data_IF_356979122504
#
_entry.id   IF_356979122504
#
_cell.length_a   1.000
_cell.length_b   1.000
_cell.length_c   1.000
_cell.angle_alpha   90.00
_cell.angle_beta   90.00
_cell.angle_gamma   90.00
#
_symmetry.space_group_name_H-M   'P 1'
#
loop_
_entity.id
_entity.type
_entity.pdbx_description
1 polymer ?
#
# COMPACT_ATOMS: atom_id res chain seq x y z
N UNK A 1 2.15 -22.96 23.71
CA UNK A 1 1.99 -21.95 23.12
C UNK A 1 3.05 -20.81 22.25
N UNK A 2 2.80 -20.53 21.31
CA UNK A 2 3.97 -19.81 20.81
C UNK A 2 3.72 -18.39 21.43
N UNK A 3 5.04 -18.00 21.53
CA UNK A 3 5.27 -16.80 22.18
C UNK A 3 4.38 -15.71 20.82
N UNK A 4 4.04 -14.25 22.06
CA UNK A 4 3.70 -13.52 20.80
C UNK A 4 4.80 -12.94 19.73
N UNK A 5 4.80 -12.31 18.94
CA UNK A 5 6.25 -12.16 17.74
C UNK A 5 5.29 -10.56 17.03
N UNK A 6 5.95 -9.73 17.20
CA UNK A 6 5.39 -8.55 17.01
C UNK A 6 5.16 -8.47 15.30
N UNK A 7 6.55 -9.22 14.51
CA UNK A 7 7.27 -8.88 13.35
C UNK A 7 5.86 -10.31 12.69
N UNK A 8 5.76 -11.09 12.92
CA UNK A 8 4.69 -11.94 12.48
C UNK A 8 3.21 -11.26 12.59
N UNK A 9 3.00 -10.91 13.52
CA UNK A 9 1.74 -9.95 13.70
C UNK A 9 1.48 -8.85 12.76
N UNK A 10 2.60 -8.17 12.73
CA UNK A 10 2.59 -7.02 11.86
C UNK A 10 2.72 -7.74 10.01
N UNK A 11 3.52 -8.56 10.09
CA UNK A 11 3.67 -8.82 8.51
C UNK A 11 1.83 -9.57 8.10
N UNK A 12 1.56 -10.67 8.61
CA UNK A 12 0.24 -10.68 8.81
C UNK A 12 -1.27 -9.78 8.57
N UNK A 13 -0.92 -8.49 9.08
CA UNK A 13 -1.85 -7.60 9.17
C UNK A 13 -1.78 -7.15 7.45
N UNK A 14 -0.63 -6.83 7.65
CA UNK A 14 0.38 -5.96 6.27
C UNK A 14 -0.12 -7.55 5.04
N UNK A 15 -0.03 -8.22 5.09
CA UNK A 15 -0.72 -9.28 3.88
C UNK A 15 -2.38 -9.40 3.65
N UNK A 16 -2.89 -9.23 4.68
CA UNK A 16 -4.65 -9.13 5.06
C UNK A 16 -4.86 -7.64 4.40
N UNK A 17 -4.34 -6.98 3.83
CA UNK A 17 -4.49 -5.26 4.35
C UNK A 17 -4.07 -5.37 2.10
N UNK A 18 -3.63 -6.50 1.80
CA UNK A 18 -3.48 -6.46 0.37
C UNK A 18 -4.20 -7.41 -0.62
N UNK A 19 -5.88 -6.63 -0.62
CA UNK A 19 -6.68 -8.00 -1.05
C UNK A 19 -7.76 -7.27 -2.19
N UNK A 20 -8.13 -8.18 -2.84
CA UNK A 20 -8.92 -7.95 -3.97
C UNK A 20 -10.35 -8.68 -3.73
N UNK A 21 -11.56 -8.06 -3.97
CA UNK A 21 -12.90 -8.83 -3.59
C UNK A 21 -13.57 -8.80 -4.85
N UNK A 22 -13.36 -9.12 -5.46
CA UNK A 22 -14.32 -9.68 -7.41
C UNK A 22 -15.90 -9.21 -6.84
N UNK A 23 -16.61 -9.70 -5.67
CA UNK A 23 -17.74 -9.58 -5.45
C UNK A 23 -18.30 -7.89 -5.61
N UNK A 24 -17.29 -6.87 -5.38
CA UNK A 24 -17.45 -5.50 -4.55
C UNK A 24 -16.49 -4.63 -5.27
N UNK A 25 -15.90 -5.20 -6.39
CA UNK A 25 -14.74 -4.79 -7.19
C UNK A 25 -13.63 -3.56 -5.71
N UNK A 26 -13.96 -4.28 -4.91
CA UNK A 26 -12.39 -3.28 -3.80
C UNK A 26 -11.54 -3.68 -3.83
N UNK A 27 -10.86 -3.00 -3.85
CA UNK A 27 -9.32 -3.49 -3.29
C UNK A 27 -8.70 -2.89 -2.45
N UNK A 28 -7.91 -3.36 -1.57
CA UNK A 28 -7.15 -3.17 0.09
C UNK A 28 -5.62 -2.94 -0.66
N UNK A 29 -5.32 -1.54 -0.38
CA UNK A 29 -3.98 -1.05 -0.48
C UNK A 29 -3.11 -0.09 1.03
N UNK A 30 -1.67 -0.49 1.04
CA UNK A 30 -1.52 0.35 1.95
C UNK A 30 -0.32 0.28 1.38
N UNK A 31 -0.51 1.93 1.90
CA UNK A 31 1.03 3.21 1.50
C UNK A 31 1.80 3.74 2.69
N UNK A 32 2.66 4.08 2.86
CA UNK A 32 4.00 4.41 3.17
C UNK A 32 4.43 5.37 3.06
N UNK A 33 4.04 6.34 3.76
CA UNK A 33 4.47 7.69 4.21
C UNK A 33 4.95 8.57 4.93
N UNK A 34 5.80 9.61 3.75
CA UNK A 34 7.15 9.98 4.76
C UNK A 34 6.74 10.92 5.50
N UNK A 35 6.60 10.82 7.09
CA UNK A 35 6.12 11.88 7.44
C UNK A 35 6.86 13.20 7.69
N UNK A 36 8.29 13.14 7.25
CA UNK A 36 8.93 14.34 7.32
C UNK A 36 8.62 15.39 6.09
N UNK A 37 8.47 14.49 4.68
CA UNK A 37 7.81 14.72 3.75
C UNK A 37 6.07 15.27 3.00
N UNK A 38 5.69 14.85 4.18
CA UNK A 38 3.94 14.88 4.09
C UNK A 38 3.65 14.22 3.36
N UNK A 39 4.10 12.85 2.43
CA UNK A 39 3.75 12.79 1.41
C UNK A 39 3.73 11.15 1.22
N UNK A 40 3.11 10.03 0.07
CA UNK A 40 3.16 8.94 0.49
C UNK A 40 4.64 8.79 -0.37
N UNK A 41 5.09 7.98 -0.52
CA UNK A 41 6.75 6.99 -0.93
C UNK A 41 6.60 6.06 -1.40
N UNK A 42 5.51 4.79 -1.15
CA UNK A 42 5.67 3.30 -1.77
C UNK A 42 4.14 3.25 -1.19
N UNK A 43 3.63 2.21 -2.38
CA UNK A 43 1.91 1.97 -2.36
C UNK A 43 2.10 0.47 -2.66
N UNK A 44 1.30 -0.19 -2.47
CA UNK A 44 1.14 -1.73 -2.35
C UNK A 44 -0.05 -2.20 -2.60
N UNK A 45 -0.31 -3.13 -3.47
CA UNK A 45 -1.62 -3.37 -3.84
C UNK A 45 -1.36 -4.32 -4.46
N UNK A 46 -3.09 -5.67 -4.41
CA UNK A 46 -2.85 -6.07 -5.58
C UNK A 46 -3.20 -5.90 -6.87
N UNK A 47 -2.49 -6.93 -8.25
CA UNK A 47 -2.78 -6.48 -9.35
C UNK A 47 -3.65 -7.79 -9.69
N UNK A 48 -4.77 -7.62 -10.19
CA UNK A 48 -5.94 -8.82 -10.53
C UNK A 48 -5.44 -9.17 -11.56
N UNK A 49 -5.34 -8.89 -12.85
CA UNK A 49 -4.69 -8.68 -14.28
C UNK A 49 -3.92 -10.13 -14.52
N UNK A 50 -2.94 -9.83 -13.59
CA UNK A 50 -1.55 -10.35 -13.15
C UNK A 50 -1.26 -11.46 -12.19
N UNK A 51 -2.40 -10.92 -11.10
CA UNK A 51 -2.74 -12.26 -10.43
C UNK A 51 -1.47 -12.08 -9.27
N UNK A 52 -0.76 -10.77 -8.82
CA UNK A 52 0.36 -10.62 -8.19
C UNK A 52 0.49 -9.49 -7.22
N UNK A 53 1.36 -9.31 -6.26
CA UNK A 53 1.26 -7.92 -5.50
C UNK A 53 2.23 -7.31 -5.77
N UNK A 54 1.73 -5.64 -6.79
CA UNK A 54 3.18 -5.22 -6.34
C UNK A 54 3.03 -3.97 -5.77
N UNK A 55 4.57 -3.55 -5.34
CA UNK A 55 4.94 -2.34 -4.74
C UNK A 55 5.39 -1.72 -5.45
N UNK A 56 4.57 -0.06 -5.67
CA UNK A 56 5.60 1.14 -6.34
C UNK A 56 5.92 1.87 -5.60
N UNK A 57 6.79 2.71 -6.26
CA UNK A 57 7.42 3.70 -5.69
C UNK A 57 7.07 5.37 -6.27
N UNK A 58 6.22 5.82 -5.32
CA UNK A 58 5.95 7.39 -5.79
C UNK A 58 7.01 8.35 -6.48
N UNK A 59 6.67 8.77 -7.59
CA UNK A 59 7.69 9.31 -8.44
C UNK A 59 6.97 11.11 -8.64
N UNK A 60 5.57 11.36 -8.73
CA UNK A 60 5.25 12.49 -8.52
C UNK A 60 3.84 12.08 -7.21
N UNK A 61 3.73 14.08 -7.36
CA UNK A 61 2.44 14.24 -6.19
C UNK A 61 1.62 15.41 -6.40
N UNK A 62 0.75 15.32 -5.87
CA UNK A 62 -0.88 16.25 -5.76
C UNK A 62 0.05 17.69 -5.71
N UNK A 63 -0.24 18.33 -6.49
CA UNK A 63 -0.14 20.06 -5.85
C UNK A 63 -1.20 20.24 -5.43
N UNK A 64 -0.80 21.49 -4.71
CA UNK A 64 -1.56 22.29 -4.13
C UNK A 64 -1.70 22.03 -2.49
N UNK A 65 -3.24 22.87 -1.84
CA UNK A 65 -3.56 22.21 -0.62
C UNK A 65 -3.47 20.85 -0.41
N UNK A 66 -2.73 20.20 0.59
CA UNK A 66 -3.20 18.72 1.44
C UNK A 66 -4.47 18.58 1.89
N UNK A 67 -5.02 17.92 1.50
CA UNK A 67 -6.06 17.49 1.95
C UNK A 67 -6.40 17.28 3.63
N UNK A 68 -7.19 17.81 4.66
CA UNK A 68 -6.85 18.05 5.84
C UNK A 68 -7.27 16.48 6.54
N UNK A 69 -8.20 15.79 5.66
CA UNK A 69 -8.83 14.47 6.26
C UNK A 69 -7.62 13.23 6.11
N UNK A 70 -6.76 13.71 4.74
CA UNK A 70 -5.66 12.53 4.12
C UNK A 70 -4.35 13.20 5.44
N UNK A 71 -4.30 14.32 5.55
CA UNK A 71 -2.87 14.86 6.07
C UNK A 71 -2.31 14.79 5.36
N UNK A 72 -1.28 14.13 4.07
CA UNK A 72 -0.09 14.27 3.09
C UNK A 72 -0.93 14.01 2.20
N UNK A 73 0.24 14.33 1.06
CA UNK A 73 0.30 14.53 -0.27
C UNK A 73 0.33 13.00 -0.83
N UNK A 74 -1.13 12.59 -1.42
CA UNK A 74 -1.14 11.44 -2.41
C UNK A 74 -0.19 11.30 -3.51
N UNK A 75 0.53 10.26 -4.10
CA UNK A 75 1.00 10.21 -5.63
C UNK A 75 0.12 9.94 -6.77
N UNK A 76 0.32 10.86 -7.54
CA UNK A 76 0.08 10.50 -8.99
C UNK A 76 0.31 10.32 -9.81
N UNK A 77 1.68 10.16 -9.89
CA UNK A 77 2.55 9.36 -10.91
C UNK A 77 3.47 8.08 -9.47
N UNK A 78 3.68 7.16 -10.37
CA UNK A 78 4.24 6.33 -9.52
C UNK A 78 5.64 5.24 -10.41
N UNK A 79 6.20 4.43 -10.22
CA UNK A 79 6.89 3.68 -10.99
C UNK A 79 7.05 2.22 -10.30
N UNK A 80 6.66 0.48 -11.22
CA UNK A 80 7.38 -0.09 -10.51
C UNK A 80 8.55 -0.19 -9.42
N UNK A 81 8.21 -0.59 -8.27
CA UNK A 81 9.34 -0.81 -7.64
C UNK A 81 9.97 -2.41 -7.45
N UNK A 82 8.45 -3.31 -7.13
CA UNK A 82 8.73 -4.96 -6.93
C UNK A 82 7.71 -5.30 -7.05
N UNK A 83 7.26 -6.65 -7.59
CA UNK A 83 5.96 -7.53 -8.03
C UNK A 83 6.63 -8.96 -6.83
N UNK A 84 5.68 -9.13 -6.52
CA UNK A 84 6.01 -10.57 -5.62
C UNK A 84 4.43 -11.64 -5.63
N UNK A 85 4.88 -12.57 -5.77
CA UNK A 85 3.94 -13.89 -6.41
C UNK A 85 2.65 -14.19 -4.69
N UNK A 86 3.17 -13.49 -3.40
CA UNK A 86 2.10 -13.69 -2.27
C UNK A 86 2.07 -12.55 -1.79
N UNK A 87 1.40 -12.65 -0.84
CA UNK A 87 1.10 -11.04 0.37
C UNK A 87 1.73 -11.33 1.01
N UNK A 88 2.54 -12.61 1.65
CA UNK A 88 3.53 -12.89 2.58
C UNK A 88 5.02 -12.03 2.21
N UNK A 89 5.59 -12.24 0.46
CA UNK A 89 6.20 -12.03 0.73
C UNK A 89 6.17 -10.06 0.22
N UNK A 90 5.15 -9.80 -0.38
CA UNK A 90 5.20 -8.11 -0.19
C UNK A 90 4.85 -7.23 0.86
N UNK A 91 4.47 -8.26 2.09
CA UNK A 91 4.21 -7.58 3.34
C UNK A 91 5.39 -7.80 4.39
N UNK A 92 6.56 -8.68 3.99
CA UNK A 92 8.02 -8.45 4.23
C UNK A 92 8.82 -7.59 3.88
N UNK A 93 8.45 -7.13 2.43
CA UNK A 93 9.07 -6.23 1.17
C UNK A 93 8.94 -4.66 1.95
N UNK A 94 7.63 -4.55 2.27
CA UNK A 94 7.04 -3.43 2.92
C UNK A 94 6.94 -3.20 4.12
N UNK A 95 7.17 -3.92 5.24
CA UNK A 95 7.93 -3.74 6.31
C UNK A 95 9.18 -3.48 6.51
N UNK A 96 10.18 -3.98 5.71
CA UNK A 96 11.48 -3.57 5.28
C UNK A 96 11.69 -2.39 4.83
N UNK A 97 10.57 -1.65 3.93
CA UNK A 97 10.85 -0.49 3.83
C UNK A 97 10.56 0.62 4.83
N UNK A 98 9.59 0.27 5.41
CA UNK A 98 8.94 1.22 5.80
C UNK A 98 10.19 1.26 7.45
N UNK A 99 11.07 0.27 7.56
CA UNK A 99 11.89 0.85 8.71
C UNK A 99 12.81 1.23 8.09
N UNK A 100 13.26 0.59 7.32
CA UNK A 100 14.75 1.57 6.62
C UNK A 100 14.40 2.91 6.02
N UNK A 101 13.52 3.85 5.77
CA UNK A 101 13.17 4.68 5.74
C UNK A 101 12.14 5.70 6.87
N UNK A 102 11.71 4.79 7.73
CA UNK A 102 11.40 5.50 9.34
C UNK A 102 9.72 5.76 8.42
N UNK A 103 8.89 5.48 7.70
CA UNK A 103 7.50 5.53 6.71
C UNK A 103 6.30 5.18 8.23
N UNK A 104 5.36 5.55 7.92
CA UNK A 104 3.92 5.53 8.38
C UNK A 104 3.49 4.40 7.51
N UNK A 105 2.22 3.80 8.35
CA UNK A 105 1.21 3.11 6.93
C UNK A 105 0.35 3.25 7.21
N UNK A 106 -0.43 3.69 6.46
CA UNK A 106 -1.46 4.34 5.90
C UNK A 106 -2.41 3.16 4.27
N UNK A 107 -3.50 2.39 5.49
CA UNK A 107 -4.28 1.30 4.37
C UNK A 107 -5.50 2.13 4.07
N UNK A 108 -6.08 2.21 3.08
CA UNK A 108 -6.61 2.54 1.63
C UNK A 108 -7.26 1.62 0.96
N UNK A 109 -9.43 2.04 0.98
CA UNK A 109 -9.86 0.84 -0.04
C UNK A 109 -10.29 1.71 -1.37
N UNK A 110 -9.72 1.25 -2.06
CA UNK A 110 -10.13 1.35 -3.78
C UNK A 110 -11.25 0.55 -3.98
N UNK A 111 -11.73 1.46 -4.88
CA UNK A 111 -13.38 0.68 -5.31
C UNK A 111 -13.16 0.61 -7.20
N UNK A 112 -13.30 -0.11 -7.52
CA UNK A 112 -13.19 -0.65 -9.26
C UNK A 112 -14.49 0.78 -9.81
N UNK A 113 -14.47 1.74 -10.53
CA UNK A 113 -15.60 2.85 -10.87
C UNK A 113 -15.94 1.93 -11.78
N UNK A 114 -17.54 1.57 -11.46
CA UNK A 114 -18.22 1.30 -12.45
C UNK A 114 -18.30 1.95 -13.80
N UNK A 115 -18.24 1.14 -14.93
CA UNK A 115 -17.97 2.40 -16.11
C UNK A 115 -19.28 2.28 -16.48
N UNK A 116 -19.28 4.05 -16.14
CA UNK A 116 -20.82 4.29 -17.10
C UNK A 116 -20.56 4.20 -18.15
N UNK A 117 -21.38 3.20 -18.75
CA UNK A 117 -21.64 3.08 -20.14
C UNK A 117 -22.68 3.41 -20.95
#
# INVERSE_FOLDING_TARGET
MAAFDLDQFTRRLIAEALFYDEEYGALGNLSLIDPREGKERFIASYVPEEGTFSIEEATDWEKGEIDEEVGYALAVDSREYAAYDTPEAAAEALLALAREHNLLPSITLLFEEDEVS
#
